data_IF_183041312732
#
_entry.id   IF_183041312732
#
_cell.length_a   1.000
_cell.length_b   1.000
_cell.length_c   1.000
_cell.angle_alpha   90.00
_cell.angle_beta   90.00
_cell.angle_gamma   90.00
#
_symmetry.space_group_name_H-M   'P 1'
#
loop_
_entity.id
_entity.type
_entity.pdbx_description
1 polymer ?
#
# COMPACT_ATOMS: atom_id res chain seq x y z
N UNK A 1 11.87 1.62 -6.72
CA UNK A 1 10.92 3.07 -7.60
C UNK A 1 9.64 2.86 -7.80
N UNK A 2 8.57 1.64 -8.18
CA UNK A 2 7.46 1.77 -7.64
C UNK A 2 7.29 1.85 -6.31
N UNK A 3 7.20 1.65 -5.05
CA UNK A 3 6.67 1.37 -3.96
C UNK A 3 7.06 2.90 -3.57
N UNK A 4 8.34 3.68 -4.02
CA UNK A 4 8.43 4.96 -2.92
C UNK A 4 7.72 6.04 -4.21
N UNK A 5 7.63 5.60 -5.11
CA UNK A 5 6.50 6.50 -5.84
C UNK A 5 5.24 6.53 -5.17
N UNK A 6 4.47 5.22 -5.04
CA UNK A 6 3.31 5.08 -4.52
C UNK A 6 3.65 5.40 -2.88
N UNK A 7 4.40 5.50 -1.93
CA UNK A 7 4.81 6.14 -0.91
C UNK A 7 4.69 7.52 -1.08
N UNK A 8 5.02 7.96 -1.55
CA UNK A 8 5.33 9.52 -2.23
C UNK A 8 3.82 10.37 -2.22
N UNK A 9 3.03 9.48 -3.07
CA UNK A 9 1.08 9.53 -3.29
C UNK A 9 0.42 9.76 -2.18
N UNK A 10 0.85 8.63 -1.10
CA UNK A 10 0.39 8.13 -0.20
C UNK A 10 0.00 9.65 0.51
N UNK A 11 1.48 9.68 1.20
CA UNK A 11 1.99 10.57 2.43
C UNK A 11 1.94 12.36 1.84
N UNK A 12 1.25 12.64 0.36
CA UNK A 12 1.59 13.88 -0.50
C UNK A 12 -0.38 13.62 -0.68
N UNK A 13 -1.27 13.01 -1.37
CA UNK A 13 -2.32 13.64 -1.49
C UNK A 13 -3.33 12.64 -0.61
N UNK A 14 -3.23 11.67 -0.29
CA UNK A 14 -3.75 10.16 0.82
C UNK A 14 -3.88 11.27 1.84
N UNK A 15 -2.45 11.90 2.43
CA UNK A 15 -2.97 12.92 3.55
C UNK A 15 -3.82 13.98 3.59
N UNK A 16 -3.80 14.65 2.32
CA UNK A 16 -4.40 16.15 2.71
C UNK A 16 -5.79 15.36 2.23
N UNK A 17 -6.19 14.47 1.63
CA UNK A 17 -7.53 13.67 1.60
C UNK A 17 -8.27 13.37 3.01
N UNK A 18 -7.50 12.35 3.94
CA UNK A 18 -8.08 12.05 4.98
C UNK A 18 -7.76 13.01 6.19
N UNK A 19 -6.69 14.00 6.36
CA UNK A 19 -6.78 15.49 7.25
C UNK A 19 -8.06 16.05 6.88
N UNK A 20 -8.32 16.20 6.16
CA UNK A 20 -9.31 17.76 5.38
C UNK A 20 -9.10 18.58 5.36
N UNK A 21 -7.59 19.30 5.45
CA UNK A 21 -6.25 20.17 5.12
C UNK A 21 -6.88 20.99 4.21
N UNK A 22 -7.54 21.98 3.45
CA UNK A 22 -7.85 22.68 2.68
C UNK A 22 -6.52 23.32 2.24
N UNK A 23 -5.92 22.77 1.07
CA UNK A 23 -5.04 23.34 0.08
C UNK A 23 -3.49 22.43 0.27
N UNK A 24 -2.64 22.25 -0.87
CA UNK A 24 -1.55 21.12 -0.69
C UNK A 24 -0.63 22.37 0.00
N UNK A 25 0.01 21.85 1.25
CA UNK A 25 1.00 22.71 1.51
C UNK A 25 2.44 21.93 1.61
N UNK A 26 2.83 22.23 -0.04
CA UNK A 26 4.03 21.20 -0.47
C UNK A 26 5.27 21.59 0.64
N UNK A 27 5.08 22.81 1.29
CA UNK A 27 6.53 22.68 2.51
C UNK A 27 6.13 21.24 3.57
N UNK A 28 4.48 21.68 4.12
CA UNK A 28 4.32 20.53 5.50
C UNK A 28 4.45 19.00 4.25
N UNK A 29 4.91 19.05 3.67
CA UNK A 29 4.48 17.64 2.87
C UNK A 29 6.17 17.40 3.07
N UNK A 30 6.57 17.93 2.34
CA UNK A 30 8.21 17.52 2.38
C UNK A 30 9.26 17.68 3.26
N UNK A 31 8.28 18.19 4.56
CA UNK A 31 9.12 18.20 5.99
C UNK A 31 8.64 17.17 6.66
N UNK A 32 7.54 16.50 6.27
CA UNK A 32 7.09 14.94 6.88
C UNK A 32 8.18 13.79 7.04
N UNK A 33 8.32 13.87 8.51
CA UNK A 33 9.30 12.32 8.42
C UNK A 33 9.32 11.80 7.80
N UNK A 34 8.32 11.21 7.22
CA UNK A 34 7.84 9.97 6.42
C UNK A 34 8.82 9.96 5.06
N UNK A 35 8.07 11.49 4.41
CA UNK A 35 8.72 12.10 3.59
C UNK A 35 10.23 12.11 3.29
N UNK A 36 10.89 12.67 4.44
CA UNK A 36 12.68 12.89 4.51
C UNK A 36 12.94 11.19 4.48
N UNK A 37 12.86 10.25 5.28
CA UNK A 37 13.04 9.34 5.47
C UNK A 37 12.91 8.45 3.75
N UNK A 38 11.99 8.87 3.12
CA UNK A 38 11.96 8.35 1.44
C UNK A 38 13.11 9.02 0.93
N UNK A 39 13.41 9.98 0.78
CA UNK A 39 14.32 11.27 0.46
C UNK A 39 15.73 10.59 0.77
N UNK A 40 15.93 10.45 2.24
CA UNK A 40 17.22 9.86 2.76
C UNK A 40 17.72 8.13 2.02
N UNK A 41 16.84 7.62 2.03
CA UNK A 41 16.51 5.63 1.45
C UNK A 41 17.22 6.19 0.10
N UNK A 42 16.12 6.93 -0.85
CA UNK A 42 16.93 7.16 -2.31
C UNK A 42 18.22 7.66 -2.43
N UNK A 43 18.42 8.86 -1.57
CA UNK A 43 19.66 9.43 -1.97
C UNK A 43 21.18 8.47 -1.40
N UNK A 44 20.87 7.59 -0.55
CA UNK A 44 21.71 6.17 0.01
C UNK A 44 21.57 5.51 -1.01
N UNK A 45 20.37 5.04 -1.72
CA UNK A 45 20.58 4.23 -2.85
C UNK A 45 21.92 4.39 -3.95
N UNK A 46 21.12 5.84 -4.52
CA UNK A 46 21.96 6.41 -5.42
C UNK A 46 23.85 6.16 -5.32
N UNK A 47 24.07 6.89 -4.18
CA UNK A 47 25.30 7.24 -3.78
C UNK A 47 25.66 6.12 -3.44
N UNK A 48 25.21 4.57 -2.88
CA UNK A 48 25.87 3.19 -2.71
C UNK A 48 26.38 3.48 -1.57
N UNK A 49 26.37 4.33 -0.47
CA UNK A 49 26.84 4.33 0.78
C UNK A 49 27.11 2.77 1.42
N UNK A 50 27.75 1.98 2.40
CA UNK A 50 27.62 1.30 2.86
C UNK A 50 27.76 1.18 4.43
N UNK A 51 27.14 0.99 5.16
CA UNK A 51 27.32 1.55 6.56
C UNK A 51 27.77 -0.13 7.07
N UNK A 52 28.80 0.13 7.95
CA UNK A 52 28.75 -0.93 8.87
C UNK A 52 27.93 -2.06 9.45
N UNK A 53 28.51 -3.18 9.12
CA UNK A 53 27.27 -4.23 9.32
C UNK A 53 26.32 -4.08 11.00
N UNK A 54 27.08 -3.55 11.88
CA UNK A 54 25.99 -3.27 12.95
C UNK A 54 25.07 -2.33 12.86
N UNK A 55 24.98 -1.23 12.18
CA UNK A 55 24.28 -0.46 11.82
C UNK A 55 22.87 -1.18 10.59
N UNK A 56 24.05 -1.60 9.67
CA UNK A 56 22.74 -2.02 8.68
C UNK A 56 21.92 -3.67 9.39
N UNK A 57 22.37 -4.44 10.17
CA UNK A 57 21.53 -5.32 11.11
C UNK A 57 20.74 -4.72 11.70
N UNK A 58 20.56 -3.72 12.16
CA UNK A 58 19.93 -3.01 13.01
C UNK A 58 18.83 -2.42 12.27
N UNK A 59 19.09 -1.70 11.33
CA UNK A 59 17.97 -1.07 10.63
C UNK A 59 17.38 -1.81 9.97
N UNK A 60 17.79 -3.15 9.36
CA UNK A 60 17.44 -4.29 9.04
C UNK A 60 16.03 -5.32 9.94
N UNK A 61 16.67 -5.47 10.95
CA UNK A 61 15.75 -5.52 12.30
C UNK A 61 14.60 -4.87 12.61
N UNK A 62 15.01 -3.43 12.68
CA UNK A 62 13.97 -2.51 12.75
C UNK A 62 13.06 -2.56 11.70
N UNK A 63 13.25 -2.23 10.55
CA UNK A 63 12.39 -2.21 8.99
C UNK A 63 11.80 -3.81 9.29
N UNK A 64 12.09 -5.01 9.40
CA UNK A 64 11.54 -6.55 9.35
C UNK A 64 10.44 -6.19 10.84
N UNK A 65 10.54 -5.48 11.69
CA UNK A 65 9.38 -5.37 12.64
C UNK A 65 7.98 -4.56 12.01
N UNK A 66 7.88 -4.05 10.32
CA UNK A 66 6.62 -2.77 10.78
C UNK A 66 5.48 -4.12 10.21
N UNK A 67 6.15 -5.51 9.47
CA UNK A 67 5.03 -6.43 8.74
C UNK A 67 4.06 -7.00 10.31
N UNK A 68 5.19 -7.59 11.71
CA UNK A 68 4.27 -7.81 12.36
C UNK A 68 3.43 -6.96 13.18
N UNK A 69 4.27 -6.14 13.06
CA UNK A 69 3.70 -4.25 14.04
C UNK A 69 2.33 -4.11 13.44
N UNK A 70 2.37 -4.03 12.24
CA UNK A 70 1.15 -3.46 11.54
C UNK A 70 -0.09 -5.03 11.46
N UNK A 71 0.04 -6.02 11.74
CA UNK A 71 -0.47 -7.36 11.75
C UNK A 71 -1.16 -6.70 13.10
N UNK A 72 -0.79 -6.65 14.19
CA UNK A 72 -1.16 -6.41 16.14
C UNK A 72 -1.75 -5.36 15.70
N UNK A 73 -1.41 -4.24 14.95
CA UNK A 73 -2.19 -2.96 14.88
C UNK A 73 -3.60 -3.44 13.71
N UNK A 74 -3.87 -3.83 13.06
CA UNK A 74 -4.68 -4.40 12.25
C UNK A 74 -6.32 -5.12 13.17
N UNK A 75 -5.22 -5.85 13.71
CA UNK A 75 -5.54 -6.72 15.03
C UNK A 75 -6.59 -6.24 15.89
N UNK A 76 -6.16 -5.27 16.81
CA UNK A 76 -6.64 -4.51 17.61
C UNK A 76 -8.45 -3.66 16.72
N UNK A 77 -7.52 -3.12 15.72
CA UNK A 77 -8.28 -2.40 15.20
C UNK A 77 -9.81 -3.11 14.49
N UNK A 78 -9.07 -4.20 14.25
CA UNK A 78 -10.49 -5.45 14.27
C UNK A 78 -11.51 -5.53 14.98
N UNK A 79 -10.78 -5.55 16.05
CA UNK A 79 -11.15 -6.13 17.56
C UNK A 79 -12.37 -4.93 18.21
N UNK A 80 -12.05 -3.54 17.26
CA UNK A 80 -13.25 -2.45 17.73
C UNK A 80 -13.99 -2.75 17.07
N UNK A 81 -14.55 -3.14 15.96
CA UNK A 81 -15.22 -2.56 14.83
C UNK A 81 -16.32 -3.89 15.43
N UNK A 82 -17.62 -3.98 15.03
CA UNK A 82 -18.41 -4.54 14.62
C UNK A 82 -18.39 -5.68 13.76
N UNK A 83 -18.76 -6.86 13.30
CA UNK A 83 -18.26 -7.13 12.45
C UNK A 83 -19.14 -7.10 11.31
N UNK A 84 -21.12 -7.00 12.29
CA UNK A 84 -22.10 -7.44 11.49
C UNK A 84 -22.20 -5.81 10.62
N UNK A 85 -21.69 -4.58 11.16
CA UNK A 85 -21.61 -3.40 10.49
C UNK A 85 -20.90 -3.25 9.57
N UNK A 86 -19.85 -3.73 9.64
CA UNK A 86 -19.00 -3.96 8.05
C UNK A 86 -19.74 -5.04 6.75
N UNK A 87 -20.23 -6.11 7.32
CA UNK A 87 -20.99 -6.72 6.47
C UNK A 87 -22.53 -6.27 6.02
N UNK A 88 -22.88 -4.86 6.40
CA UNK A 88 -24.30 -4.21 6.18
C UNK A 88 -23.58 -3.53 5.60
N UNK A 89 -22.89 -2.27 5.52
CA UNK A 89 -22.44 -1.26 4.87
C UNK A 89 -22.14 -1.34 3.44
N UNK A 90 -23.12 -1.50 2.38
CA UNK A 90 -23.18 -1.44 0.79
C UNK A 90 -21.71 -0.36 0.27
N UNK A 91 -20.80 0.12 0.88
CA UNK A 91 -20.01 1.03 0.70
C UNK A 91 -18.54 0.46 0.40
N UNK A 92 -18.33 -0.20 1.68
CA UNK A 92 -17.13 -1.31 1.82
C UNK A 92 -17.22 -2.12 0.82
N UNK A 93 -18.81 -2.64 0.43
CA UNK A 93 -18.35 -3.86 -0.67
C UNK A 93 -18.03 -3.13 -2.08
N UNK A 94 -18.30 -1.59 -2.24
CA UNK A 94 -18.30 -0.90 -3.54
C UNK A 94 -16.64 -0.89 -3.24
N UNK A 95 -15.86 -0.45 -2.12
CA UNK A 95 -14.72 -0.31 -2.95
C UNK A 95 -13.62 -1.33 -2.68
N UNK A 96 -14.43 -2.09 -2.25
CA UNK A 96 -13.68 -3.42 -1.84
C UNK A 96 -13.36 -4.54 -3.48
N UNK A 97 -14.95 -4.26 -4.12
CA UNK A 97 -14.52 -4.90 -5.36
C UNK A 97 -13.99 -3.66 -6.54
N UNK A 98 -14.10 -2.33 -6.24
CA UNK A 98 -13.70 -1.66 -6.89
C UNK A 98 -11.44 -1.93 -7.13
N UNK A 99 -10.98 -2.31 -5.89
CA UNK A 99 -9.56 -2.32 -5.19
C UNK A 99 -9.35 -3.87 -5.55
N UNK A 100 -10.09 -4.90 -5.57
CA UNK A 100 -10.14 -6.31 -5.68
C UNK A 100 -10.12 -6.74 -6.78
N UNK A 101 -10.99 -6.49 -7.59
CA UNK A 101 -11.94 -6.57 -9.14
C UNK A 101 -11.13 -5.72 -10.00
N UNK A 102 -11.79 -4.15 -9.76
CA UNK A 102 -11.65 -3.69 -11.17
C UNK A 102 -10.30 -2.94 -11.15
N UNK A 103 -9.76 -2.62 -10.27
CA UNK A 103 -8.19 -2.39 -10.44
C UNK A 103 -7.47 -3.35 -10.95
N UNK A 104 -7.26 -4.83 -10.75
CA UNK A 104 -6.32 -5.91 -11.29
C UNK A 104 -6.06 -6.13 -12.72
N UNK A 105 -7.84 -6.00 -13.02
CA UNK A 105 -8.08 -5.96 -14.68
C UNK A 105 -7.92 -4.77 -15.30
N UNK A 106 -8.38 -3.19 -14.73
CA UNK A 106 -7.04 -2.32 -15.22
C UNK A 106 -5.84 -2.71 -15.71
N UNK A 107 -4.94 -2.66 -14.08
CA UNK A 107 -3.73 -3.39 -14.57
C UNK A 107 -3.39 -4.18 -15.69
N UNK A 108 -4.29 -4.95 -15.31
CA UNK A 108 -3.68 -6.31 -16.38
C UNK A 108 -4.12 -6.25 -18.14
N UNK A 109 -5.11 -5.09 -17.98
CA UNK A 109 -5.74 -4.56 -19.06
C UNK A 109 -3.86 -3.63 -20.18
N UNK A 110 -3.81 -2.80 -19.09
CA UNK A 110 -2.90 -1.76 -19.28
C UNK A 110 -1.35 -2.75 -19.69
N UNK A 111 -0.97 -3.67 -18.84
CA UNK A 111 0.20 -4.32 -19.25
C UNK A 111 -0.11 -5.19 -20.56
N UNK A 112 -0.92 -5.71 -20.58
CA UNK A 112 -1.53 -6.21 -22.11
C UNK A 112 -1.30 -5.27 -23.55
N UNK A 113 -2.10 -4.49 -23.38
CA UNK A 113 -2.30 -3.11 -24.43
C UNK A 113 -1.28 -2.79 -24.89
N UNK A 114 -0.04 -2.52 -23.69
CA UNK A 114 1.15 -2.05 -23.99
C UNK A 114 2.21 -2.59 -24.23
N UNK A 115 1.95 -3.85 -24.69
CA UNK A 115 3.20 -4.83 -24.65
C UNK A 115 4.20 -5.33 -23.98
N UNK A 116 4.39 -4.51 -22.60
CA UNK A 116 5.18 -3.99 -21.73
C UNK A 116 6.28 -5.19 -21.42
N UNK A 117 5.63 -6.51 -21.26
CA UNK A 117 6.52 -7.92 -21.11
C UNK A 117 7.91 -8.05 -22.16
N UNK A 118 7.37 -7.71 -23.23
CA UNK A 118 8.78 -7.70 -24.64
C UNK A 118 9.72 -6.38 -24.45
N UNK A 119 9.21 -5.64 -23.67
CA UNK A 119 10.59 -4.42 -23.28
C UNK A 119 12.26 -4.92 -22.82
N UNK A 120 12.03 -6.16 -21.61
CA UNK A 120 13.39 -6.26 -21.38
C UNK A 120 13.68 -7.72 -21.36
N UNK A 121 14.72 -8.49 -21.50
CA UNK A 121 14.49 -10.19 -21.30
C UNK A 121 14.37 -10.82 -19.96
N UNK A 122 13.91 -9.30 -18.75
CA UNK A 122 13.97 -9.45 -17.40
C UNK A 122 12.35 -8.93 -17.36
N UNK A 123 11.82 -8.75 -18.07
CA UNK A 123 10.33 -7.71 -18.03
C UNK A 123 9.40 -8.75 -17.25
N UNK A 124 9.30 -9.70 -17.83
CA UNK A 124 8.32 -9.91 -17.34
C UNK A 124 8.23 -10.94 -15.55
N UNK A 125 9.30 -10.85 -15.34
CA UNK A 125 9.54 -11.16 -13.80
C UNK A 125 9.23 -9.67 -13.08
N UNK A 126 9.94 -8.58 -13.37
CA UNK A 126 9.67 -6.92 -13.06
C UNK A 126 7.95 -6.48 -12.75
N UNK A 127 7.42 -6.95 -14.17
CA UNK A 127 6.19 -6.55 -14.49
C UNK A 127 4.86 -7.11 -13.56
N UNK A 128 5.39 -8.66 -12.91
CA UNK A 128 5.10 -9.86 -12.27
C UNK A 128 4.30 -9.35 -10.44
N UNK A 129 6.12 -8.53 -10.77
CA UNK A 129 6.19 -8.16 -9.26
C UNK A 129 5.64 -6.49 -8.67
N UNK A 130 5.59 -5.90 -9.87
CA UNK A 130 4.89 -4.58 -10.03
C UNK A 130 3.33 -5.10 -10.26
N UNK A 131 2.45 -5.91 -10.69
CA UNK A 131 1.44 -6.29 -10.61
C UNK A 131 1.35 -7.03 -9.33
N UNK A 132 1.87 -7.67 -8.97
CA UNK A 132 1.93 -8.91 -7.53
C UNK A 132 1.23 -7.32 -6.21
N UNK A 133 2.21 -6.11 -6.50
CA UNK A 133 2.38 -4.88 -5.38
C UNK A 133 0.76 -4.06 -6.19
N UNK A 134 0.59 -4.31 -7.12
CA UNK A 134 -0.53 -3.18 -7.76
C UNK A 134 -2.02 -3.81 -7.19
N UNK A 135 -1.96 -5.41 -6.92
CA UNK A 135 -2.89 -6.12 -6.61
C UNK A 135 -3.03 -6.29 -4.94
N UNK A 136 -2.35 -6.12 -4.42
CA UNK A 136 -2.29 -6.31 -2.59
C UNK A 136 -3.90 -5.37 -2.32
N UNK A 137 -4.40 -5.93 -0.76
CA UNK A 137 -5.57 -5.28 -0.17
C UNK A 137 -5.10 -3.84 -0.07
N UNK A 138 -5.91 -3.03 0.52
CA UNK A 138 -5.74 -2.28 1.41
C UNK A 138 -4.66 -1.91 1.99
N UNK A 139 -4.04 -0.78 2.22
CA UNK A 139 -2.90 -0.56 3.01
C UNK A 139 -3.18 -0.49 4.72
N UNK A 140 -2.62 -0.91 5.41
CA UNK A 140 -3.01 -0.41 7.13
C UNK A 140 -2.86 0.39 7.57
N UNK A 141 -1.73 1.08 7.06
CA UNK A 141 -1.31 2.37 6.38
C UNK A 141 -2.53 3.77 6.47
N UNK A 142 -3.56 3.80 5.88
CA UNK A 142 -4.59 4.22 5.80
C UNK A 142 -5.45 4.44 6.42
N UNK A 143 -5.61 3.47 7.03
CA UNK A 143 -6.34 3.07 8.55
C UNK A 143 -5.75 4.29 10.01
N UNK A 144 -4.20 3.63 10.02
CA UNK A 144 -3.47 4.47 10.95
C UNK A 144 -3.48 5.99 10.83
N UNK A 145 -3.08 6.26 9.26
CA UNK A 145 -3.53 7.76 9.19
C UNK A 145 -5.13 8.18 9.60
N UNK A 146 -5.89 7.13 9.76
CA UNK A 146 -7.55 7.78 10.20
C UNK A 146 -7.56 7.83 11.56
N UNK A 147 -6.85 7.42 11.71
CA UNK A 147 -6.72 7.10 13.56
C UNK A 147 -5.68 8.40 14.12
N UNK A 148 -4.14 8.97 13.13
CA UNK A 148 -3.83 9.63 13.71
C UNK A 148 -4.46 11.16 13.49
N UNK A 149 -5.13 11.06 12.58
CA UNK A 149 -5.74 12.73 11.83
C UNK A 149 -7.22 12.48 12.30
N UNK A 150 -8.11 11.80 13.26
CA UNK A 150 -9.51 11.67 13.25
C UNK A 150 -10.61 11.77 12.32
N UNK A 151 -9.77 10.78 11.50
CA UNK A 151 -10.61 10.62 10.29
C UNK A 151 -11.38 9.17 10.63
N UNK A 152 -12.80 8.41 10.29
CA UNK A 152 -13.14 6.97 10.39
C UNK A 152 -12.65 5.92 10.43
N UNK A 153 -11.62 6.00 11.06
CA UNK A 153 -10.89 4.70 11.12
C UNK A 153 -11.17 3.39 11.33
N UNK A 154 -12.82 3.06 11.97
CA UNK A 154 -13.68 2.13 11.69
C UNK A 154 -14.15 1.85 10.53
N UNK A 155 -13.98 2.89 9.73
CA UNK A 155 -14.60 2.40 8.09
C UNK A 155 -13.48 2.23 7.47
N UNK A 156 -12.34 2.49 7.48
CA UNK A 156 -11.53 2.25 6.88
C UNK A 156 -10.64 0.56 7.44
N UNK A 157 -10.77 0.57 8.35
CA UNK A 157 -10.58 -0.76 9.33
C UNK A 157 -11.25 -1.97 8.53
N UNK A 158 -12.84 -1.33 8.49
CA UNK A 158 -13.75 -2.18 7.69
C UNK A 158 -13.33 -3.25 6.79
N UNK A 159 -12.94 -1.89 5.64
CA UNK A 159 -12.46 -2.00 4.64
C UNK A 159 -10.73 -2.77 4.30
N UNK A 160 -10.34 -2.86 5.00
CA UNK A 160 -8.94 -3.62 5.23
C UNK A 160 -8.91 -4.83 5.37
N UNK A 161 -9.62 -5.00 6.46
CA UNK A 161 -10.10 -6.34 6.84
C UNK A 161 -11.06 -7.21 5.55
N UNK A 162 -12.10 -6.68 5.26
CA UNK A 162 -12.72 -6.98 4.01
C UNK A 162 -12.08 -7.38 3.06
N UNK A 163 -11.08 -6.61 2.88
CA UNK A 163 -9.81 -6.81 0.89
C UNK A 163 -8.94 -7.39 1.77
N UNK A 164 -8.27 -7.61 2.89
CA UNK A 164 -7.57 -8.81 2.95
C UNK A 164 -8.15 -10.47 3.47
N UNK A 165 -9.36 -10.09 3.59
CA UNK A 165 -9.98 -11.52 3.67
C UNK A 165 -10.14 -12.14 2.39
N UNK A 166 -10.33 -11.60 1.56
CA UNK A 166 -10.51 -11.43 0.14
C UNK A 166 -9.62 -11.84 -0.74
N UNK A 167 -8.90 -11.05 -0.22
CA UNK A 167 -7.88 -10.97 -1.51
C UNK A 167 -7.07 -12.62 -1.26
N UNK A 168 -6.89 -13.47 -0.24
CA UNK A 168 -6.72 -14.44 -0.45
C UNK A 168 -7.10 -15.70 -1.42
N UNK A 169 -8.20 -15.12 -2.17
CA UNK A 169 -9.03 -15.55 -3.12
C UNK A 169 -8.51 -15.63 -4.07
N UNK A 170 -8.75 -13.87 -4.37
CA UNK A 170 -8.66 -13.00 -5.59
C UNK A 170 -7.02 -12.93 -5.78
N UNK A 171 -5.89 -13.00 -5.22
CA UNK A 171 -4.38 -12.99 -5.50
C UNK A 171 -4.15 -14.04 -6.80
N UNK A 172 -4.48 -15.22 -6.24
CA UNK A 172 -3.97 -16.93 -6.78
C UNK A 172 -4.57 -16.12 -8.05
N UNK A 173 -5.68 -16.25 -8.13
CA UNK A 173 -6.64 -15.89 -9.45
C UNK A 173 -6.01 -14.98 -10.45
N UNK A 174 -5.76 -13.72 -9.89
CA UNK A 174 -5.72 -12.52 -10.73
C UNK A 174 -4.16 -13.22 -10.96
N UNK A 175 -3.10 -13.95 -10.37
CA UNK A 175 -1.47 -14.10 -10.86
C UNK A 175 -1.90 -15.19 -11.58
N UNK A 176 -2.54 -16.15 -11.37
CA UNK A 176 -3.11 -17.11 -12.46
C UNK A 176 -3.12 -16.21 -14.03
N UNK A 177 -4.26 -15.84 -13.65
CA UNK A 177 -4.92 -14.57 -15.01
C UNK A 177 -3.41 -14.22 -16.24
N UNK A 178 -2.53 -13.80 -14.78
CA UNK A 178 -1.42 -13.20 -15.35
C UNK A 178 -0.20 -14.34 -16.13
N UNK A 179 -0.43 -14.97 -15.49
CA UNK A 179 0.46 -15.91 -15.96
C UNK A 179 -0.21 -17.14 -17.75
N UNK A 180 -1.37 -16.41 -17.70
CA UNK A 180 -2.39 -16.85 -18.88
C UNK A 180 -1.96 -16.21 -20.11
#
# INVERSE_FOLDING_TARGET
VFMSVQLFFIWSQGKNMISREKGINLKKILLNINMISVFLGVILFFTKIRFPEIINNTLSSVGGMIGPLSMIVTGMLIAEVNLKDIFTNKRVYLVTVLRLIIQPLIALAVINLLGMRGWHPQGDKIILITYLAAITPCASTVTQMCQVYGNDSKYASAINVMTTLLSIITMPVFVYLYQM
#
